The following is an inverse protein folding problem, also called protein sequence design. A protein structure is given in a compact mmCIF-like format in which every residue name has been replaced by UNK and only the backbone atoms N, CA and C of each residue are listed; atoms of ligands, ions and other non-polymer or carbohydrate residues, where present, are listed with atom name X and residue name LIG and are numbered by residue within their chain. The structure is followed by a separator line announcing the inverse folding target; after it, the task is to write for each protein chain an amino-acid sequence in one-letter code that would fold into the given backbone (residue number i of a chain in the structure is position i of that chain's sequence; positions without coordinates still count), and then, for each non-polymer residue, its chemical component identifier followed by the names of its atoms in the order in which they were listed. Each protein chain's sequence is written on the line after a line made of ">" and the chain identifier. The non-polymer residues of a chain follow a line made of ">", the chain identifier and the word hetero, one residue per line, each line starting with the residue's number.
data_IF_611079889703
#
_entry.id   IF_611079889703
#
_cell.length_a   1.000
_cell.length_b   1.000
_cell.length_c   1.000
_cell.angle_alpha   90.00
_cell.angle_beta   90.00
_cell.angle_gamma   90.00
#
_symmetry.space_group_name_H-M   'P 1'
#
loop_
_entity.id
_entity.type
_entity.pdbx_description
1 polymer ?
#
# COMPACT_ATOMS: atom_id res chain seq x y z
N UNK A 1 -32.42 22.30 6.87
CA UNK A 1 -32.82 21.22 6.84
C UNK A 1 -31.70 20.45 6.00
N UNK A 2 -31.14 19.88 7.10
CA UNK A 2 -29.19 18.73 6.67
C UNK A 2 -29.88 17.22 6.23
N UNK A 3 -30.99 16.96 5.99
CA UNK A 3 -31.26 16.13 5.82
C UNK A 3 -31.93 15.53 4.28
N UNK A 4 -31.21 14.98 3.48
CA UNK A 4 -31.14 14.45 2.11
C UNK A 4 -32.17 13.11 1.70
N UNK A 5 -32.79 13.16 0.57
CA UNK A 5 -33.67 12.42 0.17
C UNK A 5 -33.72 11.03 0.35
N UNK A 6 -32.46 10.62 0.90
CA UNK A 6 -31.42 9.39 0.67
C UNK A 6 -30.29 9.41 2.42
N UNK A 7 -30.92 8.42 3.18
CA UNK A 7 -30.30 7.80 4.18
C UNK A 7 -29.72 6.56 4.42
N UNK A 8 -28.60 6.63 4.30
CA UNK A 8 -27.91 5.18 3.73
C UNK A 8 -27.18 5.51 5.49
N UNK A 9 -27.25 4.20 5.90
CA UNK A 9 -26.80 4.01 7.08
C UNK A 9 -25.50 3.68 7.36
N UNK A 10 -24.66 3.89 7.89
CA UNK A 10 -23.03 3.28 8.19
C UNK A 10 -23.30 2.53 9.30
N UNK A 11 -22.47 1.66 9.40
CA UNK A 11 -22.38 0.93 10.34
C UNK A 11 -21.02 0.82 10.84
N UNK A 12 -20.89 1.60 12.11
CA UNK A 12 -19.25 1.86 12.54
C UNK A 12 -19.01 0.25 14.08
N UNK A 13 -18.23 -0.09 13.84
CA UNK A 13 -17.66 -0.78 14.26
C UNK A 13 -17.75 -0.30 16.23
N UNK A 14 -18.64 -0.86 17.03
CA UNK A 14 -18.66 -0.57 18.42
C UNK A 14 -17.49 -0.34 19.24
N UNK A 15 -16.55 -0.64 19.11
CA UNK A 15 -15.11 -0.27 19.56
C UNK A 15 -14.83 0.94 18.84
N UNK A 16 -14.64 1.69 17.73
CA UNK A 16 -14.76 3.30 17.61
C UNK A 16 -15.74 4.48 17.94
N UNK A 17 -17.20 3.77 18.72
CA UNK A 17 -18.07 4.34 19.11
C UNK A 17 -18.11 4.71 21.17
N UNK A 18 -16.81 5.26 21.18
CA UNK A 18 -16.77 5.30 22.82
C UNK A 18 -17.27 6.88 22.80
N UNK A 19 -18.27 7.16 23.52
CA UNK A 19 -18.50 8.43 24.08
C UNK A 19 -17.56 8.47 25.51
N UNK A 20 -16.82 10.00 25.50
CA UNK A 20 -15.85 10.06 27.07
C UNK A 20 -16.81 11.01 28.12
N UNK A 21 -17.72 10.52 28.65
CA UNK A 21 -18.84 11.48 29.23
C UNK A 21 -18.11 11.51 30.75
N UNK A 22 -17.16 10.23 31.44
CA UNK A 22 -16.54 10.11 32.53
C UNK A 22 -15.21 9.66 32.76
N UNK A 23 -14.46 9.94 33.96
CA UNK A 23 -13.26 9.32 33.89
C UNK A 23 -13.31 8.23 33.31
N UNK A 24 -14.26 6.92 33.61
CA UNK A 24 -14.07 5.50 33.78
C UNK A 24 -14.15 5.48 32.06
N UNK A 25 -14.83 6.33 31.32
CA UNK A 25 -14.44 5.86 29.81
C UNK A 25 -13.52 6.56 29.32
N UNK A 26 -12.59 7.38 29.91
CA UNK A 26 -11.33 8.13 29.36
C UNK A 26 -9.95 6.79 29.68
N UNK A 27 -10.66 6.18 30.91
CA UNK A 27 -9.27 5.34 31.26
C UNK A 27 -10.09 3.48 30.20
N UNK A 28 -10.94 3.23 29.76
CA UNK A 28 -11.36 2.34 28.99
C UNK A 28 -10.95 2.81 27.64
N UNK A 29 -10.96 3.71 27.24
CA UNK A 29 -10.77 4.33 25.92
C UNK A 29 -9.17 3.77 26.14
N UNK A 30 -8.51 4.79 26.85
CA UNK A 30 -6.86 4.74 27.02
C UNK A 30 -6.43 3.17 26.53
N UNK A 31 -7.19 2.20 27.48
CA UNK A 31 -6.81 1.02 27.23
C UNK A 31 -7.21 0.12 25.93
N UNK A 32 -8.44 0.82 24.82
CA UNK A 32 -9.00 0.38 23.60
C UNK A 32 -7.41 1.02 22.87
N UNK A 33 -6.70 2.17 23.39
CA UNK A 33 -5.83 2.85 22.38
C UNK A 33 -4.42 2.00 22.42
N UNK A 34 -4.04 0.98 23.54
CA UNK A 34 -3.07 0.29 23.42
C UNK A 34 -3.56 -1.16 22.59
N UNK A 35 -4.27 -1.68 21.94
CA UNK A 35 -5.18 -2.82 21.43
C UNK A 35 -3.83 -2.43 19.91
N UNK A 36 -3.53 -3.60 19.70
CA UNK A 36 -2.54 -3.17 18.55
C UNK A 36 -3.34 -3.51 17.23
N UNK A 37 -4.53 -3.87 16.80
CA UNK A 37 -5.62 -3.20 15.54
C UNK A 37 -6.64 -2.65 16.19
N UNK A 38 -6.90 -1.43 16.89
CA UNK A 38 -7.58 -0.52 16.97
C UNK A 38 -6.46 0.79 16.74
N UNK A 39 -6.94 1.42 15.27
CA UNK A 39 -6.29 2.31 14.78
C UNK A 39 -6.82 3.97 14.87
N UNK A 40 -6.68 4.28 15.71
CA UNK A 40 -7.29 5.72 15.88
C UNK A 40 -6.85 6.68 14.88
N UNK A 41 -8.15 7.55 14.55
CA UNK A 41 -8.30 8.12 13.34
C UNK A 41 -8.03 9.04 13.71
N UNK A 42 -6.78 9.77 13.06
CA UNK A 42 -6.33 11.07 13.39
C UNK A 42 -7.33 11.96 12.40
N UNK A 43 -7.81 13.15 13.13
CA UNK A 43 -8.61 13.98 12.67
C UNK A 43 -7.81 14.94 11.61
N UNK A 44 -7.03 15.21 12.34
CA UNK A 44 -6.04 16.17 11.31
C UNK A 44 -4.90 15.40 10.23
N UNK A 45 -4.77 13.98 10.46
CA UNK A 45 -4.38 13.60 9.22
C UNK A 45 -4.90 14.01 8.19
N UNK A 46 -4.98 14.46 7.22
CA UNK A 46 -5.71 14.97 5.64
C UNK A 46 -4.49 13.36 5.02
N UNK A 47 -5.54 12.66 4.38
CA UNK A 47 -5.37 11.94 2.89
C UNK A 47 -5.27 13.00 2.26
N UNK A 48 -4.31 12.30 1.40
CA UNK A 48 -4.12 13.26 0.38
C UNK A 48 -5.17 12.77 -0.99
N UNK A 49 -5.57 13.66 -1.84
CA UNK A 49 -6.69 13.38 -3.13
C UNK A 49 -6.04 12.73 -4.25
N UNK A 50 -6.58 12.15 -4.02
CA UNK A 50 -6.09 10.99 -5.85
C UNK A 50 -5.88 11.59 -6.55
N UNK A 51 -4.94 11.23 -7.05
CA UNK A 51 -3.55 12.33 -8.33
C UNK A 51 -4.97 12.05 -9.73
N UNK A 52 -5.41 13.47 -10.12
CA UNK A 52 -6.11 13.83 -11.29
C UNK A 52 -5.23 13.16 -12.43
N UNK A 53 -4.08 12.63 -12.33
CA UNK A 53 -3.05 11.99 -13.85
C UNK A 53 -2.27 11.08 -13.10
N UNK A 54 -2.18 9.65 -13.39
CA UNK A 54 -1.40 8.93 -13.38
C UNK A 54 -0.33 8.46 -14.48
N UNK A 55 0.63 8.21 -14.51
CA UNK A 55 1.96 7.82 -15.05
C UNK A 55 2.49 6.80 -14.96
N UNK A 56 2.92 6.15 -13.62
CA UNK A 56 3.32 5.04 -12.97
C UNK A 56 2.50 4.52 -11.91
N UNK A 57 2.64 3.54 -11.85
CA UNK A 57 2.55 2.36 -10.32
C UNK A 57 3.83 2.03 -10.52
N UNK A 58 4.45 2.00 -8.97
CA UNK A 58 5.21 1.42 -8.16
C UNK A 58 5.03 0.36 -6.98
N UNK A 59 5.34 -1.13 -7.41
CA UNK A 59 4.22 -1.94 -6.65
C UNK A 59 6.08 -2.48 -5.84
N UNK A 60 5.20 -2.42 -4.43
CA UNK A 60 6.53 -3.54 -3.70
C UNK A 60 5.98 -5.15 -4.29
N UNK A 61 6.70 -6.40 -3.94
CA UNK A 61 6.80 -7.29 -4.28
C UNK A 61 5.55 -8.72 -3.41
N UNK A 62 6.82 -8.20 -2.13
CA UNK A 62 6.37 -9.44 -0.98
C UNK A 62 5.37 -8.60 -0.24
N UNK A 63 4.19 -9.15 0.13
CA UNK A 63 2.95 -8.71 0.35
C UNK A 63 2.19 -7.55 -0.36
N UNK A 64 2.07 -7.41 -1.43
CA UNK A 64 1.80 -6.81 -2.56
C UNK A 64 1.25 -7.31 -3.73
N UNK A 65 1.98 -7.92 -4.38
CA UNK A 65 2.15 -9.23 -5.60
C UNK A 65 2.06 -10.71 -4.97
N UNK A 66 2.29 -10.44 -4.23
CA UNK A 66 2.77 -11.98 -3.10
C UNK A 66 1.75 -11.96 -1.73
N UNK A 67 1.39 -13.14 -0.89
CA UNK A 67 1.07 -13.17 0.23
C UNK A 67 1.60 -12.86 1.51
N UNK A 68 2.94 -12.35 1.56
CA UNK A 68 3.84 -12.63 2.17
C UNK A 68 4.63 -13.77 3.05
N UNK A 69 4.19 -14.23 2.49
CA UNK A 69 4.66 -16.07 2.64
C UNK A 69 5.90 -16.72 2.24
N UNK A 70 6.57 -17.38 2.28
CA UNK A 70 7.80 -17.96 1.15
C UNK A 70 7.47 -19.34 1.72
N UNK A 71 7.81 -20.43 0.92
CA UNK A 71 7.86 -21.73 1.18
C UNK A 71 9.17 -21.77 0.63
N UNK A 72 10.30 -22.59 2.00
CA UNK A 72 11.38 -23.11 1.73
C UNK A 72 11.49 -24.82 1.99
N UNK A 73 11.96 -25.28 1.38
CA UNK A 73 12.36 -26.51 1.16
C UNK A 73 13.65 -27.42 1.84
N UNK A 74 14.10 -28.45 1.77
CA UNK A 74 14.89 -28.48 2.92
C UNK A 74 16.65 -28.76 1.80
N UNK A 75 16.42 -28.13 0.67
CA UNK A 75 17.17 -27.46 -0.46
C UNK A 75 18.02 -26.57 -0.61
N UNK A 76 16.84 -25.68 0.26
CA UNK A 76 16.74 -23.64 0.33
C UNK A 76 16.57 -23.01 -0.69
N UNK A 77 15.41 -23.98 -1.50
CA UNK A 77 15.10 -23.23 -2.25
C UNK A 77 13.43 -22.72 -1.80
N UNK A 78 13.37 -21.74 -2.77
CA UNK A 78 11.83 -20.62 -2.19
C UNK A 78 10.82 -20.69 -3.15
N UNK A 79 10.01 -20.45 -3.04
CA UNK A 79 8.59 -20.39 -3.56
C UNK A 79 7.80 -19.47 -3.16
N UNK A 80 7.01 -18.50 -3.86
CA UNK A 80 6.07 -17.59 -3.10
C UNK A 80 4.57 -18.12 -4.06
N UNK A 81 3.63 -17.38 -3.45
CA UNK A 81 1.91 -17.88 -4.15
C UNK A 81 1.82 -16.47 -4.32
N UNK A 82 1.88 -15.83 -5.90
CA UNK A 82 0.76 -14.96 -6.42
C UNK A 82 -0.21 -15.17 -6.79
N UNK A 83 -1.34 -14.18 -6.89
CA UNK A 83 -2.64 -13.80 -7.55
C UNK A 83 -2.12 -14.30 -8.97
N UNK A 84 -3.04 -14.73 -9.61
CA UNK A 84 -3.56 -14.25 -11.17
C UNK A 84 -4.51 -12.89 -11.55
N UNK A 85 -5.36 -12.53 -10.57
CA UNK A 85 -5.90 -11.65 -10.78
C UNK A 85 -5.10 -10.43 -10.76
N UNK A 86 -4.19 -10.17 -9.87
CA UNK A 86 -3.05 -9.15 -10.46
C UNK A 86 -2.91 -8.92 -12.28
N UNK A 87 -2.46 -10.00 -12.83
CA UNK A 87 -2.27 -10.41 -13.91
C UNK A 87 -3.56 -9.79 -15.23
N UNK A 88 -4.68 -9.81 -14.68
CA UNK A 88 -6.31 -9.47 -15.32
C UNK A 88 -5.77 -7.73 -15.16
N UNK A 89 -5.34 -7.58 -14.11
CA UNK A 89 -5.85 -6.80 -13.55
C UNK A 89 -4.82 -5.03 -14.67
N UNK A 90 -3.13 -5.64 -14.45
CA UNK A 90 -2.79 -4.88 -15.12
C UNK A 90 -2.78 -5.23 -16.23
N UNK A 91 -3.40 -6.07 -17.16
CA UNK A 91 -3.74 -5.93 -18.87
C UNK A 91 -4.78 -4.90 -19.02
N UNK A 92 -5.44 -4.90 -18.25
CA UNK A 92 -6.71 -3.87 -18.02
C UNK A 92 -6.14 -2.60 -18.04
N UNK A 93 -4.98 -2.52 -17.21
CA UNK A 93 -4.55 -0.87 -16.89
C UNK A 93 -3.77 -0.70 -18.11
N UNK A 94 -2.74 -1.73 -18.70
CA UNK A 94 -1.76 -1.43 -20.35
C UNK A 94 -2.83 -1.17 -21.35
N UNK A 95 -4.28 -1.78 -21.59
CA UNK A 95 -5.56 -1.44 -22.60
C UNK A 95 -5.90 0.12 -22.72
N UNK A 96 -5.66 0.58 -21.36
CA UNK A 96 -5.96 2.13 -21.35
C UNK A 96 -4.47 3.04 -21.85
N UNK A 97 -3.55 2.19 -21.94
CA UNK A 97 -2.31 2.77 -22.41
C UNK A 97 -1.65 4.07 -21.96
N UNK A 98 -2.03 4.20 -20.48
CA UNK A 98 -1.64 5.41 -19.82
C UNK A 98 -0.53 6.03 -18.61
N UNK A 99 -0.52 4.27 -17.84
CA UNK A 99 0.26 4.34 -16.84
C UNK A 99 1.28 2.50 -16.96
N UNK A 100 2.61 2.81 -16.77
CA UNK A 100 3.62 2.29 -16.27
C UNK A 100 3.32 1.60 -15.41
N UNK A 101 3.29 0.37 -14.75
CA UNK A 101 4.03 -0.43 -13.95
C UNK A 101 5.13 -1.25 -13.74
N UNK A 102 5.70 -1.10 -12.50
CA UNK A 102 7.00 -0.96 -12.31
C UNK A 102 6.70 -1.89 -10.89
N UNK A 103 7.73 -3.21 -10.67
CA UNK A 103 7.92 -4.04 -9.74
C UNK A 103 9.19 -2.98 -8.98
N UNK A 104 9.99 -2.69 -7.41
CA UNK A 104 10.70 -2.12 -6.91
C UNK A 104 11.09 -2.74 -5.26
N UNK A 105 11.27 -4.34 -5.27
CA UNK A 105 11.59 -4.74 -4.57
C UNK A 105 13.12 -5.19 -3.41
N UNK A 106 12.43 -5.51 -2.05
CA UNK A 106 14.38 -5.69 -1.46
C UNK A 106 14.92 -6.92 -2.01
N UNK A 107 13.75 -7.79 -2.65
CA UNK A 107 13.95 -9.49 -2.51
C UNK A 107 15.46 -9.63 -3.95
N UNK A 108 16.15 -10.66 -3.17
CA UNK A 108 16.96 -10.59 -3.91
C UNK A 108 16.79 -12.34 -5.34
N UNK A 109 15.15 -12.86 -4.19
CA UNK A 109 15.43 -14.13 -5.13
C UNK A 109 14.55 -13.89 -6.51
N UNK A 110 15.49 -14.74 -7.83
CA UNK A 110 14.65 -14.59 -9.03
C UNK A 110 13.15 -14.97 -9.18
N UNK A 111 12.81 -15.31 -8.50
CA UNK A 111 11.19 -15.38 -8.19
C UNK A 111 10.50 -13.64 -8.72
N UNK A 112 10.99 -12.77 -7.93
CA UNK A 112 10.76 -11.38 -8.87
C UNK A 112 10.89 -10.95 -10.25
N UNK A 113 11.84 -11.16 -10.90
CA UNK A 113 11.67 -10.81 -12.01
C UNK A 113 11.42 -12.03 -13.01
N UNK A 114 11.24 -13.28 -12.71
CA UNK A 114 10.19 -14.64 -13.06
C UNK A 114 8.42 -14.01 -13.17
N UNK A 115 8.18 -13.38 -11.86
CA UNK A 115 6.39 -13.10 -11.73
C UNK A 115 6.75 -11.34 -12.45
N UNK A 116 8.02 -10.97 -12.83
CA UNK A 116 8.18 -9.70 -13.53
C UNK A 116 7.79 -9.67 -14.89
N UNK A 117 8.75 -10.60 -15.56
CA UNK A 117 8.57 -10.73 -16.85
C UNK A 117 7.26 -11.29 -17.41
N UNK A 118 6.38 -12.65 -16.34
CA UNK A 118 5.15 -12.54 -16.83
C UNK A 118 3.78 -11.92 -16.51
N UNK A 119 4.33 -11.01 -15.81
CA UNK A 119 3.47 -9.77 -15.63
C UNK A 119 3.29 -8.50 -16.97
N UNK A 120 4.55 -9.07 -17.66
CA UNK A 120 5.05 -7.93 -18.40
C UNK A 120 5.52 -6.47 -17.96
N UNK A 121 5.98 -6.42 -16.57
CA UNK A 121 6.32 -5.22 -15.98
C UNK A 121 8.03 -5.63 -15.93
N UNK A 122 8.63 -4.09 -15.42
CA UNK A 122 9.71 -3.88 -15.65
C UNK A 122 10.24 -3.88 -14.07
N UNK A 123 11.31 -4.77 -13.60
CA UNK A 123 11.55 -4.97 -12.04
C UNK A 123 12.75 -4.39 -12.05
N UNK A 124 12.84 -3.78 -10.72
CA UNK A 124 14.45 -3.20 -9.88
C UNK A 124 14.11 -3.96 -8.69
N UNK A 125 14.38 -5.42 -8.51
CA UNK A 125 15.07 -5.88 -7.27
C UNK A 125 16.36 -6.10 -6.78
N UNK A 126 16.73 -6.53 -5.70
CA UNK A 126 17.66 -6.02 -4.45
C UNK A 126 18.18 -4.65 -4.29
N UNK A 127 16.83 -3.87 -3.88
CA UNK A 127 17.22 -3.08 -3.78
C UNK A 127 17.34 -2.01 -2.10
N UNK A 128 17.74 -1.94 -1.56
CA UNK A 128 18.43 -1.93 -0.11
C UNK A 128 17.48 -0.44 -0.03
N UNK A 129 17.60 0.56 -0.76
CA UNK A 129 16.95 2.22 -0.33
C UNK A 129 16.40 2.42 -1.24
N UNK A 130 15.01 1.91 -0.87
CA UNK A 130 13.72 2.07 -2.04
C UNK A 130 13.80 3.97 -2.39
N UNK A 131 14.10 4.12 -1.62
CA UNK A 131 13.89 5.85 -1.63
C UNK A 131 15.06 6.56 -2.82
N UNK A 132 15.96 5.99 -2.62
CA UNK A 132 17.22 6.32 -3.14
C UNK A 132 16.70 5.97 -4.79
N UNK A 133 16.19 4.70 -5.08
CA UNK A 133 16.41 4.19 -6.49
C UNK A 133 14.95 5.01 -6.96
N UNK A 134 13.90 5.39 -6.15
CA UNK A 134 13.02 5.76 -6.82
C UNK A 134 13.07 7.03 -7.46
N UNK A 135 13.87 7.66 -6.41
CA UNK A 135 14.35 8.91 -7.11
C UNK A 135 15.04 9.39 -8.14
N UNK A 136 16.22 8.16 -8.13
CA UNK A 136 16.78 8.10 -9.68
C UNK A 136 15.84 7.63 -10.38
N UNK A 137 15.09 6.90 -10.44
CA UNK A 137 14.02 6.85 -11.87
C UNK A 137 13.46 7.77 -11.85
N UNK A 138 12.53 8.80 -11.09
CA UNK A 138 11.60 9.86 -11.40
C UNK A 138 12.75 10.56 -11.90
N UNK A 139 13.99 10.59 -11.76
CA UNK A 139 14.97 11.70 -12.54
C UNK A 139 15.59 11.45 -14.14
N UNK A 140 15.93 9.91 -14.00
CA UNK A 140 16.27 9.76 -15.23
C UNK A 140 14.97 9.46 -16.41
N UNK A 141 13.56 9.32 -15.59
CA UNK A 141 12.68 9.38 -16.68
C UNK A 141 11.77 10.60 -16.63
N UNK A 142 12.36 11.75 -16.13
CA UNK A 142 11.27 13.20 -15.87
C UNK A 142 9.95 12.70 -15.63
N UNK A 143 9.56 11.84 -14.74
CA UNK A 143 8.74 11.23 -14.07
C UNK A 143 8.14 12.21 -12.70
N UNK A 144 6.87 12.89 -13.08
CA UNK A 144 6.47 13.53 -11.76
C UNK A 144 5.93 13.07 -10.62
N UNK A 145 6.72 13.17 -10.03
CA UNK A 145 6.24 12.24 -8.01
C UNK A 145 4.61 12.14 -7.90
N UNK A 146 4.04 13.28 -8.59
CA UNK A 146 2.78 13.85 -8.04
C UNK A 146 1.47 13.12 -8.85
N UNK A 147 2.52 11.98 -10.16
CA UNK A 147 1.72 11.19 -11.15
C UNK A 147 2.03 9.85 -10.88
N UNK A 148 2.78 9.71 -9.65
CA UNK A 148 3.29 8.23 -9.46
C UNK A 148 2.34 7.67 -7.82
N UNK A 149 1.60 7.10 -8.40
CA UNK A 149 1.26 5.62 -7.13
C UNK A 149 2.36 5.07 -6.70
N UNK A 150 2.48 4.79 -5.41
CA UNK A 150 3.29 3.83 -5.05
C UNK A 150 2.19 2.34 -4.21
N UNK A 151 2.16 1.25 -3.91
CA UNK A 151 1.86 0.14 -3.13
C UNK A 151 2.64 -0.32 -2.59
N UNK A 152 3.07 -0.64 -1.12
CA UNK A 152 4.00 -1.06 -0.06
C UNK A 152 2.79 -1.49 0.93
N UNK A 153 3.95 -2.15 1.66
CA UNK A 153 3.15 -2.88 2.53
C UNK A 153 3.77 -2.43 4.23
N UNK A 154 4.97 -2.64 4.10
CA UNK A 154 6.14 -2.66 4.96
C UNK A 154 6.87 -1.69 5.48
N UNK A 155 7.08 -1.34 6.50
CA UNK A 155 7.86 -0.03 7.06
C UNK A 155 8.80 0.40 5.95
N UNK A 156 9.84 -0.54 5.67
CA UNK A 156 10.75 -0.42 4.44
C UNK A 156 10.19 0.20 3.02
N UNK A 157 8.73 0.89 2.60
CA UNK A 157 8.54 1.34 2.09
C UNK A 157 8.03 3.01 2.25
N UNK A 158 8.41 3.12 3.62
CA UNK A 158 7.82 4.39 3.93
C UNK A 158 8.50 5.32 3.76
N UNK A 159 10.10 5.20 3.27
CA UNK A 159 10.64 6.13 2.88
C UNK A 159 10.47 6.98 1.51
N UNK A 160 9.56 6.04 0.87
CA UNK A 160 8.94 6.68 -0.36
C UNK A 160 8.29 7.71 -0.50
N UNK A 161 7.30 7.58 0.54
CA UNK A 161 6.44 8.36 0.52
C UNK A 161 6.24 9.92 0.33
N UNK A 162 6.99 10.55 0.76
CA UNK A 162 7.29 12.18 0.14
C UNK A 162 7.93 12.41 -1.23
N UNK A 163 7.89 10.98 -1.73
CA UNK A 163 8.35 10.97 -3.36
C UNK A 163 7.53 10.75 -4.10
N UNK A 164 6.34 10.58 -3.70
CA UNK A 164 4.68 10.27 -4.90
C UNK A 164 3.66 10.73 -4.53
N UNK A 165 2.89 10.82 -4.98
CA UNK A 165 1.76 11.62 -5.11
C UNK A 165 0.45 10.77 -4.59
N UNK A 166 0.20 9.75 -4.77
CA UNK A 166 -0.61 8.88 -3.85
C UNK A 166 0.11 7.53 -3.16
N UNK A 167 -0.04 6.69 -2.02
CA UNK A 167 0.65 5.58 -1.62
C UNK A 167 -0.90 4.89 -0.94
N UNK A 168 -1.06 3.54 -1.44
CA UNK A 168 -1.75 2.71 -0.89
C UNK A 168 -0.96 1.30 -0.25
N UNK A 169 -2.11 0.73 0.48
CA UNK A 169 -1.58 -0.50 0.94
C UNK A 169 -2.23 -1.43 1.67
N UNK A 170 -2.28 -2.84 1.24
CA UNK A 170 -2.91 -3.81 1.34
C UNK A 170 -4.04 -3.48 2.72
N UNK A 171 -4.87 -4.35 3.29
CA UNK A 171 -5.27 -4.61 4.65
C UNK A 171 -4.58 -4.84 5.44
N UNK A 172 -3.95 -5.88 5.13
CA UNK A 172 -3.01 -6.66 6.07
C UNK A 172 -1.44 -6.37 6.03
N UNK A 173 -1.02 -4.93 5.67
CA UNK A 173 0.22 -4.11 5.45
C UNK A 173 0.46 -4.28 7.20
N UNK A 174 2.24 -3.50 7.12
CA UNK A 174 2.25 -3.13 8.34
C UNK A 174 1.29 -2.20 9.08
N UNK A 175 1.26 -2.47 10.48
CA UNK A 175 0.66 -0.72 11.37
C UNK A 175 0.92 0.13 11.17
N UNK A 176 2.19 0.65 10.80
CA UNK A 176 2.85 2.28 10.41
C UNK A 176 2.37 2.65 8.97
N UNK A 177 2.25 1.01 8.07
CA UNK A 177 2.32 1.42 7.10
C UNK A 177 0.87 1.84 6.69
N UNK A 178 -0.21 1.20 7.27
CA UNK A 178 -1.60 1.84 7.33
C UNK A 178 -1.89 3.08 7.65
N UNK A 179 -1.26 3.54 8.64
CA UNK A 179 -1.34 4.93 9.37
C UNK A 179 -0.99 5.90 8.27
N UNK A 180 -0.03 5.50 7.69
CA UNK A 180 0.32 6.52 6.67
C UNK A 180 -0.19 6.51 5.68
N UNK A 181 -0.90 5.43 4.71
CA UNK A 181 -1.42 5.83 3.31
C UNK A 181 -2.67 6.53 2.87
N UNK A 182 -2.28 6.24 1.71
CA UNK A 182 -3.53 7.74 1.46
C UNK A 182 -5.36 6.88 1.03
N UNK A 183 -4.36 5.09 1.13
CA UNK A 183 -5.33 4.33 0.58
C UNK A 183 -5.35 3.05 1.13
N UNK A 184 -6.26 2.54 2.16
CA UNK A 184 -5.71 0.88 2.35
C UNK A 184 -6.84 -0.17 1.50
N UNK A 185 -6.57 -0.69 0.84
CA UNK A 185 -7.25 -1.84 0.19
C UNK A 185 -8.04 -3.06 0.60
#
# INVERSE_FOLDING_TARGET
>A
SMSGSVILPVVIDPRYTVDIDTPADLERYARLMQEPELEPVDPLKRRRSFPGRISTLVMDFDGVLSDDMVYTDQDGRESVRTSRSDGLGLDLLREQGQVNAIILSREENPVVSARGRKLKMEVFQAVLRKDEALRQLLADRNLKGEEVIYVGNDVTDLPVLPLVGYFVCPADAHPQVRRQADLVL
#
